data_IF_148084900129
#
_entry.id   IF_148084900129
#
_cell.length_a   1.000
_cell.length_b   1.000
_cell.length_c   1.000
_cell.angle_alpha   90.00
_cell.angle_beta   90.00
_cell.angle_gamma   90.00
#
_symmetry.space_group_name_H-M   'P 1'
#
loop_
_entity.id
_entity.type
_entity.pdbx_description
1 polymer ?
#
# COMPACT_ATOMS: atom_id res chain seq x y z
N UNK A 1 10.59 8.47 -11.39
CA UNK A 1 9.85 7.26 -10.86
C UNK A 1 8.35 8.29 -11.66
N UNK A 2 7.26 7.03 -11.61
CA UNK A 2 6.27 7.60 -11.43
C UNK A 2 5.46 7.47 -10.66
N UNK A 3 4.54 8.83 -10.25
CA UNK A 3 3.68 8.45 -9.38
C UNK A 3 2.04 7.92 -9.49
N UNK A 4 1.88 7.25 -8.75
CA UNK A 4 0.52 6.49 -9.66
C UNK A 4 -0.95 6.85 -8.35
N UNK A 5 -2.24 6.99 -9.28
CA UNK A 5 -3.55 7.23 -8.31
C UNK A 5 -2.90 5.74 -7.60
N UNK A 6 -4.01 5.58 -6.17
CA UNK A 6 -3.90 5.02 -5.21
C UNK A 6 -5.77 5.29 -5.02
N UNK A 7 -6.04 3.65 -5.53
CA UNK A 7 -7.81 3.63 -5.33
C UNK A 7 -8.24 2.65 -4.37
N UNK A 8 -8.66 3.38 -3.15
CA UNK A 8 -9.02 2.68 -2.20
C UNK A 8 -10.30 1.39 -2.33
N UNK A 9 -9.95 0.25 -1.83
CA UNK A 9 -11.37 -0.78 -1.32
C UNK A 9 -12.06 -0.29 -0.34
N UNK A 10 -13.77 -0.86 -0.10
CA UNK A 10 -14.46 -0.58 0.75
C UNK A 10 -13.59 -1.39 2.05
N UNK A 11 -13.40 -2.19 1.72
CA UNK A 11 -12.59 -3.14 2.90
C UNK A 11 -11.27 -2.25 3.79
N UNK A 12 -10.81 -1.79 2.80
CA UNK A 12 -9.46 -1.11 3.50
C UNK A 12 -10.55 0.30 4.07
N UNK A 13 -10.91 0.60 3.41
CA UNK A 13 -11.68 2.39 4.05
C UNK A 13 -12.33 1.57 5.60
N UNK A 14 -12.87 0.57 5.61
CA UNK A 14 -13.56 0.01 6.97
C UNK A 14 -12.95 -0.09 7.64
N UNK A 15 -11.49 -0.72 7.31
CA UNK A 15 -10.60 -1.30 8.50
C UNK A 15 -9.33 -0.29 8.98
N UNK A 16 -9.34 0.76 7.89
CA UNK A 16 -8.52 2.15 8.08
C UNK A 16 -9.01 2.76 9.25
N UNK A 17 -10.24 3.50 9.34
CA UNK A 17 -11.28 3.87 9.98
C UNK A 17 -11.52 3.64 11.42
N UNK A 18 -11.12 2.03 11.29
CA UNK A 18 -11.08 1.44 13.00
C UNK A 18 -9.84 1.51 13.85
N UNK A 19 -8.70 1.43 12.76
CA UNK A 19 -6.77 1.24 13.15
C UNK A 19 -5.95 2.24 13.07
N UNK A 20 -6.88 3.32 12.37
CA UNK A 20 -5.92 4.57 11.52
C UNK A 20 -6.49 5.73 11.75
N UNK A 21 -5.81 6.76 12.22
CA UNK A 21 -6.61 8.56 12.19
C UNK A 21 -6.34 8.31 10.81
N UNK A 22 -7.03 9.78 10.21
CA UNK A 22 -7.00 9.99 8.57
C UNK A 22 -5.78 10.34 7.98
N UNK A 23 -4.89 11.13 9.20
CA UNK A 23 -3.31 11.35 9.01
C UNK A 23 -2.59 9.94 8.35
N UNK A 24 -2.46 9.31 9.75
CA UNK A 24 -1.88 7.81 8.99
C UNK A 24 -2.34 7.17 8.16
N UNK A 25 -3.99 7.13 7.57
CA UNK A 25 -4.51 6.75 6.33
C UNK A 25 -3.68 7.31 5.18
N UNK A 26 -3.65 8.66 5.54
CA UNK A 26 -3.55 9.45 4.18
C UNK A 26 -1.61 9.37 3.98
N UNK A 27 -1.14 8.77 5.29
CA UNK A 27 0.49 8.49 5.27
C UNK A 27 0.81 7.40 3.82
N UNK A 28 -0.09 6.23 4.50
CA UNK A 28 -0.12 5.13 4.06
C UNK A 28 -0.27 4.93 2.12
N UNK A 29 -1.43 6.08 1.93
CA UNK A 29 -1.86 6.05 0.91
C UNK A 29 -0.84 7.02 -0.47
N UNK A 30 -0.02 8.01 0.41
CA UNK A 30 0.95 9.15 -0.23
C UNK A 30 2.14 8.01 -0.36
N UNK A 31 2.35 6.96 0.31
CA UNK A 31 4.00 5.84 0.56
C UNK A 31 3.38 4.91 -0.89
N UNK A 32 2.11 4.50 -0.71
CA UNK A 32 1.58 3.63 -1.83
C UNK A 32 2.09 4.00 -3.27
N UNK A 33 1.40 5.36 -3.53
CA UNK A 33 1.39 6.77 -4.76
C UNK A 33 3.15 6.41 -5.08
N UNK A 34 3.94 6.82 -4.70
CA UNK A 34 5.32 6.96 -4.64
C UNK A 34 6.23 6.01 -4.66
N UNK A 35 5.61 4.72 -3.71
CA UNK A 35 6.31 3.12 -3.68
C UNK A 35 5.56 2.44 -4.37
N UNK A 36 5.13 2.17 -5.83
CA UNK A 36 4.02 0.98 -5.91
C UNK A 36 4.25 -0.28 -6.02
N UNK A 37 6.02 -0.54 -6.29
CA UNK A 37 6.43 -1.65 -5.85
C UNK A 37 7.46 -2.17 -4.70
N UNK A 38 6.58 -1.33 -3.29
CA UNK A 38 7.07 -1.90 -2.24
C UNK A 38 6.72 -3.24 -1.64
N UNK A 39 7.64 -3.47 -1.03
CA UNK A 39 7.18 -4.62 -0.31
C UNK A 39 7.60 -6.02 -0.94
N UNK A 40 7.34 -6.78 0.03
CA UNK A 40 7.12 -8.55 -0.54
C UNK A 40 5.85 -9.24 -1.59
N UNK A 41 6.24 -9.19 -2.57
CA UNK A 41 5.22 -9.74 -3.79
C UNK A 41 4.68 -11.32 -3.40
N UNK A 42 3.41 -11.34 -3.66
CA UNK A 42 2.83 -12.65 -2.91
C UNK A 42 2.06 -13.29 -4.43
N UNK A 43 2.30 -12.61 -5.82
CA UNK A 43 2.11 -13.38 -7.13
C UNK A 43 0.72 -12.41 -7.43
N UNK A 44 0.55 -12.44 -8.68
CA UNK A 44 -0.63 -11.72 -9.18
C UNK A 44 -0.72 -10.75 -9.05
N UNK A 45 0.50 -9.44 -9.12
CA UNK A 45 0.69 -8.43 -8.89
C UNK A 45 -0.01 -7.24 -7.38
N UNK A 46 0.02 -8.62 -6.19
CA UNK A 46 -0.86 -8.42 -4.92
C UNK A 46 1.07 -8.19 -4.22
N UNK A 47 1.16 -7.46 -3.25
CA UNK A 47 1.97 -6.94 -2.29
C UNK A 47 1.84 -6.18 -1.10
N UNK A 48 2.78 -6.86 -0.25
CA UNK A 48 2.76 -6.36 1.33
C UNK A 48 3.46 -6.23 1.79
N UNK A 49 3.60 -5.16 2.73
CA UNK A 49 4.24 -4.67 3.62
C UNK A 49 3.90 -4.11 5.05
N UNK A 50 5.20 -4.19 5.59
CA UNK A 50 4.84 -3.07 6.79
C UNK A 50 4.85 -2.25 7.25
N UNK A 51 4.10 -1.06 7.56
CA UNK A 51 4.19 0.12 7.82
C UNK A 51 4.16 0.96 9.33
N UNK A 52 5.60 1.22 9.02
CA UNK A 52 5.78 1.65 10.91
C UNK A 52 4.91 3.05 11.10
N UNK A 53 4.05 2.78 12.06
CA UNK A 53 3.45 4.11 12.99
C UNK A 53 4.49 4.76 13.38
N UNK A 54 4.46 6.56 12.95
CA UNK A 54 5.25 7.55 13.32
C UNK A 54 4.72 7.63 15.30
N UNK A 55 6.13 7.34 16.20
CA UNK A 55 5.67 7.14 17.21
C UNK A 55 5.54 6.37 17.99
N UNK A 56 5.33 5.13 17.18
CA UNK A 56 4.76 3.95 18.26
C UNK A 56 5.83 3.38 18.41
N UNK A 57 6.02 2.56 19.14
CA UNK A 57 6.66 1.28 19.66
C UNK A 57 6.94 0.14 19.39
N UNK A 58 7.41 -0.82 19.46
CA UNK A 58 7.83 -2.27 18.81
C UNK A 58 6.25 -3.14 18.09
N UNK A 59 4.89 -2.68 18.82
CA UNK A 59 3.58 -3.42 18.60
C UNK A 59 3.10 -2.52 17.84
N UNK A 60 3.18 -0.92 16.89
CA UNK A 60 1.93 -0.59 16.56
C UNK A 60 2.19 -0.18 15.10
N UNK A 61 2.83 -0.84 14.07
CA UNK A 61 2.44 -1.00 12.59
C UNK A 61 1.53 -1.56 11.99
N UNK A 62 0.96 -1.07 10.96
CA UNK A 62 0.22 -1.33 10.12
C UNK A 62 0.61 -2.77 9.12
N UNK A 63 -0.25 -4.07 8.92
CA UNK A 63 0.15 -4.54 7.73
C UNK A 63 -0.56 -4.06 6.14
N UNK A 64 -0.06 -3.83 5.64
CA UNK A 64 -0.91 -3.20 4.19
C UNK A 64 -0.75 -4.36 3.34
N UNK A 65 -1.53 -4.61 2.32
CA UNK A 65 -1.67 -4.82 0.83
C UNK A 65 -2.18 -4.40 -0.32
N UNK A 66 -1.48 -4.43 -1.01
CA UNK A 66 -2.12 -3.56 -2.42
C UNK A 66 -1.76 -4.05 -3.33
N UNK A 67 -2.54 -3.98 -4.69
CA UNK A 67 -2.48 -4.29 -5.65
C UNK A 67 -1.37 -3.33 -6.49
N UNK A 68 -0.98 -3.53 -7.39
CA UNK A 68 -0.08 -3.33 -8.62
C UNK A 68 0.74 -4.00 -9.37
N UNK A 69 0.15 -3.93 -10.79
CA UNK A 69 0.79 -4.34 -11.82
C UNK A 69 0.83 -3.20 -12.91
N UNK A 70 2.36 -3.05 -12.83
CA UNK A 70 2.54 -2.52 -14.31
C UNK A 70 2.42 -3.15 -15.85
N UNK A 71 1.47 -2.49 -16.72
CA UNK A 71 1.67 -3.05 -18.01
C UNK A 71 3.05 -3.47 -18.36
N UNK A 72 3.16 -4.50 -18.09
CA UNK A 72 4.64 -4.93 -18.68
C UNK A 72 4.38 -5.73 -19.66
N UNK A 73 4.77 -4.29 -21.03
CA UNK A 73 4.26 -4.92 -22.08
C UNK A 73 5.35 -5.98 -22.83
N UNK A 74 3.90 -7.09 -23.32
CA UNK A 74 4.38 -8.33 -23.77
C UNK A 74 5.03 -8.32 -24.75
N UNK A 75 6.26 -8.33 -25.31
CA UNK A 75 6.83 -8.16 -26.46
C UNK A 75 6.29 -9.38 -26.97
N UNK A 76 5.41 -9.36 -27.77
CA UNK A 76 5.72 -10.34 -28.73
C UNK A 76 6.49 -10.35 -29.89
N UNK A 77 7.37 -11.22 -29.52
CA UNK A 77 8.27 -11.56 -30.76
C UNK A 77 7.83 -12.36 -31.96
#
# INVERSE_FOLDING_TARGET
MAIVTVVETPEFERRARSLMSEAERLEVIDFVARNPITGVAIGGGVRKFRFARPGGGKSGGYRVIHFYSPMTGRRFS
#
